data_IF_569954398425
#
_entry.id   IF_569954398425
#
_cell.length_a   1.000
_cell.length_b   1.000
_cell.length_c   1.000
_cell.angle_alpha   90.00
_cell.angle_beta   90.00
_cell.angle_gamma   90.00
#
_symmetry.space_group_name_H-M   'P 1'
#
loop_
_entity.id
_entity.type
_entity.pdbx_description
1 polymer ?
#
# COMPACT_ATOMS: atom_id res chain seq x y z
N UNK A 1 0.26 2.44 10.65
CA UNK A 1 0.12 4.33 9.81
C UNK A 1 -1.11 4.22 10.33
N UNK A 2 -1.28 5.30 10.30
CA UNK A 2 -2.76 5.93 10.54
C UNK A 2 -3.36 7.21 9.72
N UNK A 3 -4.22 7.19 8.90
CA UNK A 3 -4.45 7.87 7.65
C UNK A 3 -5.99 8.98 8.49
N UNK A 4 -6.06 9.81 8.21
CA UNK A 4 -7.21 10.58 8.79
C UNK A 4 -7.69 11.91 8.81
N UNK A 5 -9.34 12.25 8.46
CA UNK A 5 -9.51 13.73 8.00
C UNK A 5 -9.16 14.43 9.63
N UNK A 6 -8.92 15.77 9.44
CA UNK A 6 -8.65 16.46 10.31
C UNK A 6 -9.19 17.71 10.10
N UNK A 7 -9.86 18.67 10.85
CA UNK A 7 -9.92 20.22 10.38
C UNK A 7 -8.92 21.56 10.86
N UNK A 8 -7.95 20.96 11.41
CA UNK A 8 -6.74 21.99 11.99
C UNK A 8 -5.32 20.34 12.01
N UNK A 9 -4.17 20.74 11.48
CA UNK A 9 -3.05 19.65 11.39
C UNK A 9 -2.82 19.47 12.76
N UNK A 10 -2.09 18.38 13.77
CA UNK A 10 -1.72 18.12 14.79
C UNK A 10 -0.64 19.13 15.41
N UNK A 11 -0.65 19.11 16.59
CA UNK A 11 0.89 19.86 17.18
C UNK A 11 1.94 19.04 16.44
N UNK A 12 3.36 19.75 15.89
CA UNK A 12 4.62 19.00 15.10
C UNK A 12 4.45 18.29 13.72
N UNK A 13 2.71 18.38 13.53
CA UNK A 13 2.70 17.69 11.70
C UNK A 13 3.40 18.68 10.86
N UNK A 14 4.65 18.00 9.91
CA UNK A 14 4.96 18.97 8.86
C UNK A 14 4.12 18.76 7.51
N UNK A 15 3.56 20.57 7.24
CA UNK A 15 2.97 20.48 6.41
C UNK A 15 3.13 20.37 5.02
N UNK A 16 2.15 19.80 4.29
CA UNK A 16 2.50 18.99 3.18
C UNK A 16 1.60 19.53 2.02
N UNK A 17 1.63 20.99 1.28
CA UNK A 17 0.85 21.60 0.42
C UNK A 17 0.92 21.55 -0.98
N UNK A 18 0.13 20.25 -1.40
CA UNK A 18 -0.26 19.97 -2.79
C UNK A 18 -1.31 21.29 -3.70
N UNK A 19 0.08 21.79 -5.15
CA UNK A 19 -0.44 22.64 -5.48
C UNK A 19 -0.90 22.27 -7.08
N UNK A 20 -1.53 22.94 -7.51
CA UNK A 20 -2.00 23.07 -9.13
C UNK A 20 -1.20 24.19 -9.93
N UNK A 21 -0.88 24.97 -9.62
CA UNK A 21 -0.14 26.05 -10.21
C UNK A 21 0.62 26.94 -9.46
N UNK A 22 1.80 27.48 -10.05
CA UNK A 22 2.70 28.27 -9.80
C UNK A 22 2.21 29.07 -8.49
N UNK A 23 1.15 30.29 -8.93
CA UNK A 23 0.58 30.70 -8.28
C UNK A 23 -0.07 31.14 -6.90
N UNK A 24 -0.43 29.58 -6.85
CA UNK A 24 -1.49 29.15 -5.81
C UNK A 24 -0.20 29.12 -4.30
N UNK A 25 1.19 29.71 -4.51
CA UNK A 25 1.82 29.67 -3.60
C UNK A 25 1.56 31.10 -3.08
N UNK A 26 1.02 32.08 -3.71
CA UNK A 26 0.49 33.19 -2.80
C UNK A 26 -0.16 32.94 -1.44
N UNK A 27 -1.38 31.92 -2.15
CA UNK A 27 -2.26 31.42 -0.78
C UNK A 27 -1.85 30.96 0.52
N UNK A 28 -1.03 30.30 0.11
CA UNK A 28 -0.21 28.96 1.24
C UNK A 28 -0.19 29.82 2.47
N UNK A 29 -0.43 29.28 3.76
CA UNK A 29 0.54 29.69 4.92
C UNK A 29 1.62 29.12 5.16
N UNK A 30 2.57 29.80 4.73
CA UNK A 30 4.02 29.42 4.74
C UNK A 30 4.76 29.90 5.82
N UNK A 31 6.35 30.07 6.17
CA UNK A 31 6.78 30.37 7.38
C UNK A 31 7.12 31.69 6.71
N UNK A 32 7.46 32.71 7.48
CA UNK A 32 7.74 33.67 7.03
C UNK A 32 8.45 34.40 5.87
N UNK A 33 8.76 34.98 5.16
CA UNK A 33 9.59 34.97 4.09
C UNK A 33 10.10 34.17 2.94
N UNK A 34 9.32 32.74 3.23
CA UNK A 34 9.52 31.86 2.11
C UNK A 34 9.15 31.88 0.92
N UNK A 35 7.76 32.73 0.48
CA UNK A 35 6.75 32.49 -0.56
C UNK A 35 7.42 32.74 -1.79
N UNK A 36 8.25 34.27 -1.61
CA UNK A 36 9.03 34.53 -3.25
C UNK A 36 9.98 33.00 -3.57
N UNK A 37 10.83 32.39 -2.45
CA UNK A 37 11.63 31.35 -2.64
C UNK A 37 10.85 30.50 -3.44
N UNK A 38 9.94 29.56 -2.48
CA UNK A 38 9.17 28.96 -2.77
C UNK A 38 8.34 28.82 -3.99
N UNK A 39 8.16 30.02 -4.81
CA UNK A 39 7.31 30.24 -6.39
C UNK A 39 8.92 30.40 -7.15
N UNK A 40 9.61 30.49 -6.87
CA UNK A 40 11.31 30.41 -7.86
C UNK A 40 11.63 29.36 -7.91
N UNK A 41 11.75 28.47 -7.15
CA UNK A 41 12.53 27.26 -6.72
C UNK A 41 11.45 26.06 -7.11
N UNK A 42 10.21 25.84 -6.85
CA UNK A 42 9.44 24.65 -7.35
C UNK A 42 8.97 24.74 -8.50
N UNK A 43 9.24 25.87 -9.83
CA UNK A 43 9.11 25.38 -11.24
C UNK A 43 10.16 24.63 -11.91
N UNK A 44 11.81 24.62 -10.96
CA UNK A 44 12.80 23.88 -11.69
C UNK A 44 12.52 22.52 -11.38
N UNK A 45 11.98 21.89 -10.12
CA UNK A 45 12.33 21.20 -9.45
C UNK A 45 10.82 20.27 -8.89
N UNK A 46 10.01 21.07 -9.37
CA UNK A 46 8.43 20.13 -9.40
C UNK A 46 8.00 20.25 -7.69
N UNK A 47 9.10 19.99 -6.39
CA UNK A 47 8.94 20.36 -5.08
C UNK A 47 10.25 20.74 -4.77
N UNK A 48 9.48 21.53 -3.49
CA UNK A 48 10.83 22.42 -2.57
C UNK A 48 10.58 22.24 -1.07
N UNK A 49 11.40 21.80 -0.33
CA UNK A 49 10.64 22.15 1.23
C UNK A 49 11.72 23.15 1.79
N UNK A 50 10.76 23.72 2.67
CA UNK A 50 11.09 24.80 3.41
C UNK A 50 10.79 24.27 5.16
N UNK A 51 12.13 24.73 5.61
CA UNK A 51 12.76 24.54 7.09
C UNK A 51 13.19 26.53 7.29
N UNK A 52 12.36 26.59 8.43
CA UNK A 52 12.34 27.53 9.03
C UNK A 52 11.98 27.82 10.21
N UNK A 53 13.11 27.72 11.46
CA UNK A 53 13.11 27.52 12.77
C UNK A 53 12.59 25.61 12.95
N UNK A 54 10.94 26.09 13.94
CA UNK A 54 10.50 24.93 13.85
C UNK A 54 9.73 24.31 13.05
N UNK A 55 9.63 25.39 12.01
CA UNK A 55 7.91 25.36 11.21
C UNK A 55 8.62 24.30 9.96
N UNK A 56 8.21 23.39 10.02
CA UNK A 56 8.52 22.47 7.96
C UNK A 56 7.40 22.57 7.42
N UNK A 57 7.77 22.56 5.66
CA UNK A 57 6.93 22.30 5.13
C UNK A 57 7.12 22.19 3.67
N UNK A 58 6.38 20.96 3.17
CA UNK A 58 6.80 20.70 1.87
C UNK A 58 5.59 21.16 0.62
N UNK A 59 6.00 21.78 -0.21
CA UNK A 59 5.48 22.33 -1.74
C UNK A 59 5.75 21.73 -2.62
N UNK A 60 4.65 21.01 -2.91
CA UNK A 60 4.77 20.13 -4.18
C UNK A 60 3.94 20.77 -5.49
N UNK A 61 4.21 21.15 -6.74
CA UNK A 61 3.56 21.38 -7.83
C UNK A 61 3.28 19.91 -8.64
N UNK A 62 1.75 19.90 -8.41
CA UNK A 62 1.28 18.89 -9.81
C UNK A 62 1.40 19.55 -10.76
N UNK A 63 1.91 19.70 -11.75
CA UNK A 63 2.10 19.75 -13.06
C UNK A 63 1.14 18.59 -14.52
N UNK A 64 1.28 17.67 -13.57
CA UNK A 64 1.01 15.85 -14.19
C UNK A 64 -1.00 16.49 -13.75
N UNK A 65 -0.86 17.19 -15.10
CA UNK A 65 -2.76 17.08 -15.31
C UNK A 65 -3.15 15.54 -15.60
N UNK A 66 -3.64 15.20 -14.25
CA UNK A 66 -4.79 13.94 -14.21
C UNK A 66 -3.46 12.54 -14.55
N UNK A 67 -2.40 12.58 -14.30
CA UNK A 67 -1.49 11.11 -14.09
C UNK A 67 -1.43 10.88 -12.50
N UNK A 68 -2.58 10.03 -12.19
CA UNK A 68 -2.22 9.71 -10.90
C UNK A 68 -1.27 9.10 -10.36
N UNK A 69 -0.68 8.15 -11.04
CA UNK A 69 0.69 7.87 -10.48
C UNK A 69 1.59 8.44 -10.50
N UNK A 70 1.84 9.48 -11.34
CA UNK A 70 3.21 10.50 -10.76
C UNK A 70 3.06 10.86 -9.58
N UNK A 71 1.43 11.10 -9.30
CA UNK A 71 1.26 11.42 -8.17
C UNK A 71 1.24 10.71 -6.55
N UNK A 72 1.15 9.38 -6.98
CA UNK A 72 1.19 8.31 -6.10
C UNK A 72 3.25 7.97 -6.17
N UNK A 73 3.89 8.40 -7.25
CA UNK A 73 5.09 7.96 -6.72
C UNK A 73 5.43 9.39 -6.15
N UNK A 74 5.07 10.20 -6.23
CA UNK A 74 6.02 11.47 -5.75
C UNK A 74 5.39 11.61 -3.89
N UNK A 75 4.39 10.87 -3.58
CA UNK A 75 4.24 10.80 -2.58
C UNK A 75 5.01 9.39 -1.62
N UNK A 76 5.51 8.82 -2.75
CA UNK A 76 6.33 8.04 -2.31
C UNK A 76 8.01 8.08 -2.28
N UNK A 77 8.15 9.14 -2.84
CA UNK A 77 9.82 10.01 -2.79
C UNK A 77 9.52 10.79 -1.77
N UNK A 78 8.33 11.06 -1.21
CA UNK A 78 8.83 12.17 0.28
C UNK A 78 8.66 10.96 1.54
N UNK A 79 8.22 9.89 1.10
CA UNK A 79 8.11 8.73 2.44
C UNK A 79 9.87 8.56 2.84
N UNK A 80 10.47 8.22 1.91
CA UNK A 80 11.84 8.45 1.85
C UNK A 80 12.50 9.39 3.05
N UNK A 81 12.26 10.75 2.47
CA UNK A 81 12.87 11.73 3.29
C UNK A 81 12.01 11.65 4.64
N UNK A 82 10.96 11.55 4.63
CA UNK A 82 10.03 11.24 5.95
C UNK A 82 10.94 10.47 7.23
N UNK A 83 11.26 9.75 6.54
CA UNK A 83 11.97 8.20 7.90
C UNK A 83 13.55 8.99 7.96
N UNK A 84 14.50 9.26 6.64
CA UNK A 84 15.53 9.62 6.96
C UNK A 84 15.14 10.78 8.33
N UNK A 85 14.58 11.63 7.90
CA UNK A 85 14.40 13.01 8.79
C UNK A 85 13.60 12.29 10.26
N UNK A 86 13.20 11.53 10.17
CA UNK A 86 12.02 10.78 11.67
C UNK A 86 11.27 11.83 11.74
N UNK A 87 10.79 12.09 10.65
CA UNK A 87 9.03 12.58 10.88
C UNK A 87 8.07 11.72 10.66
N UNK A 88 7.42 12.37 11.68
CA UNK A 88 5.96 11.15 12.90
C UNK A 88 4.50 11.59 12.08
N UNK A 89 5.01 12.68 11.43
CA UNK A 89 3.06 13.14 11.04
C UNK A 89 3.25 13.87 10.07
N UNK A 90 2.85 13.79 8.76
CA UNK A 90 2.47 14.51 8.25
C UNK A 90 1.03 15.45 7.59
N UNK A 91 0.57 16.21 7.66
CA UNK A 91 -0.51 17.06 7.04
C UNK A 91 -0.59 17.63 5.29
N UNK A 92 -1.11 16.71 5.21
CA UNK A 92 -1.77 17.33 4.10
C UNK A 92 -2.83 17.95 3.59
N UNK A 93 -2.62 19.24 2.84
CA UNK A 93 -3.31 19.78 2.19
C UNK A 93 -3.20 20.41 0.72
N UNK A 94 -4.15 21.20 -0.07
CA UNK A 94 -3.96 21.20 -1.33
C UNK A 94 -4.74 22.05 -1.85
N UNK A 95 -4.83 22.73 -3.29
CA UNK A 95 -5.64 23.21 -4.35
C UNK A 95 -6.23 22.10 -5.69
N UNK A 96 -5.45 20.72 -5.50
CA UNK A 96 -5.46 19.90 -6.55
C UNK A 96 -6.86 19.65 -6.23
N UNK A 97 -7.49 18.37 -7.18
CA UNK A 97 -8.58 17.76 -7.00
C UNK A 97 -8.43 16.46 -5.74
N UNK A 98 -9.27 16.05 -5.34
CA UNK A 98 -9.20 15.49 -3.99
C UNK A 98 -8.64 14.37 -4.65
N UNK A 99 -9.09 13.15 -5.57
CA UNK A 99 -8.36 12.38 -6.07
C UNK A 99 -6.58 12.78 -6.15
N UNK A 100 -6.45 13.31 -6.33
CA UNK A 100 -4.80 13.86 -6.42
C UNK A 100 -4.25 13.66 -5.02
N UNK A 101 -4.76 13.88 -4.24
CA UNK A 101 -4.46 14.28 -2.81
C UNK A 101 -5.08 12.87 -2.09
N UNK A 102 -5.82 12.09 -2.26
CA UNK A 102 -6.21 10.58 -2.14
C UNK A 102 -4.77 9.66 -2.65
N UNK A 103 -4.16 10.21 -3.95
CA UNK A 103 -3.19 9.22 -4.80
C UNK A 103 -1.70 9.50 -4.33
N UNK A 104 -1.45 10.87 -3.68
CA UNK A 104 -0.53 11.40 -3.06
C UNK A 104 -0.57 10.68 -1.13
N UNK A 105 -1.84 10.49 -0.58
CA UNK A 105 -1.56 10.13 0.59
C UNK A 105 -1.10 8.14 0.37
N UNK A 106 -2.23 7.63 -0.90
CA UNK A 106 -1.62 6.37 -1.10
C UNK A 106 -0.48 5.79 -1.55
N UNK A 107 -0.11 6.75 -1.75
CA UNK A 107 1.39 6.64 -2.57
C UNK A 107 2.73 6.57 -0.86
N UNK A 108 2.40 7.83 -0.46
CA UNK A 108 3.23 7.86 1.07
C UNK A 108 2.33 6.30 1.80
N UNK A 109 1.56 5.63 2.15
CA UNK A 109 1.09 5.10 2.48
C UNK A 109 1.59 3.53 2.29
N UNK A 110 1.71 3.35 1.09
CA UNK A 110 2.34 1.93 0.12
C UNK A 110 3.96 2.23 0.46
N UNK A 111 4.77 3.19 -0.06
CA UNK A 111 5.98 2.87 0.23
C UNK A 111 6.41 3.01 1.63
N UNK A 112 5.52 3.40 2.82
CA UNK A 112 5.97 3.20 4.23
C UNK A 112 5.98 1.65 4.74
N UNK A 113 5.39 0.81 3.95
CA UNK A 113 5.41 -0.51 4.12
C UNK A 113 6.98 -1.29 4.52
N UNK A 114 6.90 -1.87 5.16
CA UNK A 114 7.88 -2.50 5.97
C UNK A 114 7.75 -3.94 6.69
N UNK A 115 8.34 -4.96 6.55
CA UNK A 115 8.46 -6.65 6.43
C UNK A 115 9.45 -7.15 7.68
N UNK A 116 9.05 -6.64 8.75
CA UNK A 116 10.42 -6.91 10.02
C UNK A 116 10.45 -8.02 10.88
N UNK A 117 8.72 -9.17 10.38
CA UNK A 117 8.96 -10.01 11.38
C UNK A 117 9.76 -10.53 12.37
N UNK A 118 10.93 -11.03 10.99
CA UNK A 118 11.93 -12.00 11.32
C UNK A 118 13.80 -10.85 12.10
N UNK A 119 13.71 -10.39 12.29
CA UNK A 119 14.23 -8.85 12.98
C UNK A 119 14.31 -8.81 13.67
N UNK A 120 15.43 -8.86 14.75
CA UNK A 120 15.46 -8.62 16.17
C UNK A 120 15.48 -7.72 16.92
N UNK A 121 16.10 -6.63 15.84
CA UNK A 121 16.04 -5.30 16.06
C UNK A 121 15.08 -4.61 15.40
N UNK A 122 14.12 -5.31 15.14
CA UNK A 122 12.45 -4.81 14.20
C UNK A 122 12.83 -2.95 14.57
N UNK A 123 12.19 -3.06 16.10
CA UNK A 123 11.52 -1.55 16.73
C UNK A 123 13.09 -0.53 16.41
N UNK A 124 14.14 -0.77 15.98
CA UNK A 124 15.47 0.23 15.76
C UNK A 124 15.11 0.45 14.02
N UNK A 125 14.96 -0.46 13.49
CA UNK A 125 14.51 -0.46 11.99
C UNK A 125 12.83 0.27 11.46
N UNK A 126 12.26 0.37 12.55
CA UNK A 126 10.45 0.60 11.57
C UNK A 126 10.75 2.12 11.67
N UNK A 127 9.75 2.66 10.37
CA UNK A 127 10.12 3.46 9.93
C UNK A 127 9.25 4.42 10.74
N UNK A 128 9.60 5.90 10.76
CA UNK A 128 9.28 7.07 11.86
C UNK A 128 7.79 7.34 11.10
N UNK A 129 7.41 7.80 10.05
CA UNK A 129 6.10 7.97 9.72
C UNK A 129 4.83 6.98 10.32
N UNK A 130 4.42 7.30 11.12
CA UNK A 130 3.35 7.10 11.87
C UNK A 130 1.13 7.54 11.46
N UNK A 131 1.70 8.87 10.94
CA UNK A 131 0.62 9.38 10.50
C UNK A 131 0.24 10.32 9.04
N UNK A 132 -0.21 9.87 8.44
CA UNK A 132 -0.98 11.20 7.44
C UNK A 132 -2.41 11.88 7.79
N UNK A 133 -1.99 13.06 8.13
CA UNK A 133 -3.30 13.98 7.98
C UNK A 133 -3.67 14.47 7.55
N UNK A 134 -4.92 14.69 6.64
CA UNK A 134 -5.61 15.48 5.60
C UNK A 134 -6.80 16.63 5.68
N UNK A 135 -6.47 17.31 5.15
CA UNK A 135 -7.61 18.76 5.09
C UNK A 135 -7.48 19.15 3.78
N UNK A 136 -9.04 18.58 3.48
CA UNK A 136 -9.41 18.96 1.98
C UNK A 136 -10.92 19.24 2.11
N UNK A 137 -11.76 20.29 1.36
CA UNK A 137 -12.92 19.95 1.35
C UNK A 137 -14.22 19.07 0.97
N UNK A 138 -13.31 18.16 -0.25
CA UNK A 138 -14.39 17.45 -1.16
C UNK A 138 -13.56 16.19 -0.58
N UNK A 139 -12.75 15.67 0.13
CA UNK A 139 -12.05 14.66 0.89
C UNK A 139 -13.10 14.33 2.12
N UNK A 140 -14.23 13.49 2.14
CA UNK A 140 -14.82 12.28 2.98
C UNK A 140 -14.51 11.56 3.69
N UNK A 141 -14.92 11.27 4.81
CA UNK A 141 -14.64 10.22 5.66
C UNK A 141 -14.94 8.68 5.17
N UNK A 142 -15.61 8.47 3.96
CA UNK A 142 -15.52 7.50 2.84
C UNK A 142 -14.09 6.82 2.31
N UNK A 143 -14.06 8.45 1.70
CA UNK A 143 -12.73 7.56 0.91
C UNK A 143 -11.46 7.64 1.65
N UNK A 144 -11.30 8.05 2.60
CA UNK A 144 -9.82 7.87 3.53
C UNK A 144 -10.78 6.55 4.03
N UNK A 145 -11.71 5.88 4.40
CA UNK A 145 -11.43 4.46 5.23
C UNK A 145 -11.41 3.48 3.86
N UNK A 146 -11.68 3.93 2.50
CA UNK A 146 -11.75 2.95 1.24
C UNK A 146 -10.01 2.80 1.11
N UNK A 147 -9.23 4.05 1.17
CA UNK A 147 -7.99 4.28 1.21
C UNK A 147 -7.12 3.34 2.24
N UNK A 148 -7.76 3.13 3.74
CA UNK A 148 -7.37 2.51 4.40
C UNK A 148 -7.25 0.86 4.52
N UNK A 149 -8.71 0.53 3.70
CA UNK A 149 -8.74 -0.81 3.15
C UNK A 149 -8.20 -1.73 2.28
N UNK A 150 -7.51 -0.65 0.97
CA UNK A 150 -6.72 -0.73 0.23
C UNK A 150 -5.44 -1.04 0.82
N UNK A 151 -4.74 0.07 1.50
CA UNK A 151 -3.62 0.11 1.68
C UNK A 151 -3.40 -1.32 2.66
N UNK A 152 -4.47 -1.22 3.48
CA UNK A 152 -3.84 -2.73 4.65
C UNK A 152 -4.51 -3.88 3.86
N UNK A 153 -5.30 -3.98 2.77
CA UNK A 153 -5.06 -5.30 1.98
C UNK A 153 -3.69 -5.85 1.21
N UNK A 154 -3.22 -4.36 0.25
CA UNK A 154 -1.55 -4.33 0.15
C UNK A 154 -1.06 -5.08 0.71
N UNK A 155 -0.95 -4.29 2.10
CA UNK A 155 0.45 -5.09 2.97
C UNK A 155 -0.03 -6.26 4.01
N UNK A 156 -0.90 -6.72 3.71
CA UNK A 156 -1.37 -8.19 3.82
C UNK A 156 -0.60 -8.94 2.38
N UNK A 157 -1.40 -8.67 1.77
CA UNK A 157 -0.47 -9.80 0.63
C UNK A 157 0.82 -9.22 0.50
N UNK A 158 1.63 -8.39 0.90
CA UNK A 158 3.33 -8.37 1.15
C UNK A 158 3.58 -9.04 2.24
N UNK A 159 3.11 -8.86 3.04
CA UNK A 159 3.20 -10.02 4.07
C UNK A 159 3.21 -11.30 3.58
N UNK A 160 2.49 -11.61 2.87
CA UNK A 160 2.15 -13.31 2.36
C UNK A 160 3.08 -13.21 1.79
N UNK A 161 3.56 -12.63 0.42
CA UNK A 161 4.76 -12.49 -0.36
C UNK A 161 6.16 -13.20 0.32
N UNK A 162 6.14 -11.65 1.43
CA UNK A 162 7.67 -11.81 2.23
C UNK A 162 7.73 -13.14 3.34
N UNK A 163 6.90 -14.10 3.24
CA UNK A 163 6.74 -14.81 4.15
C UNK A 163 7.57 -15.84 3.70
N UNK A 164 8.75 -16.82 4.27
CA UNK A 164 9.77 -17.91 3.60
C UNK A 164 8.49 -18.75 3.53
N UNK A 165 9.16 -20.00 2.42
CA UNK A 165 8.35 -20.85 2.35
C UNK A 165 8.34 -22.13 2.97
N UNK A 166 9.61 -22.27 4.13
CA UNK A 166 9.04 -23.05 5.55
C UNK A 166 8.30 -22.59 6.52
N UNK A 167 7.83 -21.45 6.23
CA UNK A 167 6.56 -20.69 7.35
C UNK A 167 5.63 -20.74 6.17
N UNK A 168 5.41 -20.85 5.01
CA UNK A 168 3.98 -20.33 4.20
C UNK A 168 4.07 -21.37 3.32
N UNK A 169 3.68 -22.39 3.90
CA UNK A 169 3.18 -23.73 3.11
C UNK A 169 2.18 -23.68 2.64
N UNK A 170 1.35 -24.96 1.41
CA UNK A 170 0.03 -24.61 1.05
C UNK A 170 -0.92 -24.91 2.03
N UNK A 171 -0.73 -25.40 2.87
CA UNK A 171 -1.41 -25.48 4.10
C UNK A 171 -1.90 -24.09 5.00
N UNK A 172 -0.71 -23.61 5.14
CA UNK A 172 -0.48 -22.37 6.07
C UNK A 172 -1.45 -21.11 5.05
N UNK A 173 -1.11 -20.73 3.69
CA UNK A 173 -1.62 -20.08 2.68
C UNK A 173 -3.55 -20.26 3.28
N UNK A 174 -3.56 -21.56 2.77
CA UNK A 174 -5.43 -21.65 3.32
C UNK A 174 -5.62 -21.41 4.15
N UNK A 175 -5.04 -21.83 5.62
CA UNK A 175 -5.69 -21.03 7.14
C UNK A 175 -5.92 -19.71 6.75
N UNK A 176 -4.06 -19.09 6.17
CA UNK A 176 -4.45 -17.76 6.03
C UNK A 176 -5.59 -16.82 5.53
N UNK A 177 -6.16 -17.52 4.58
CA UNK A 177 -7.10 -17.22 3.79
C UNK A 177 -8.29 -17.54 4.27
N UNK A 178 -8.46 -18.51 4.97
CA UNK A 178 -9.68 -18.44 5.89
C UNK A 178 -9.61 -17.45 6.98
N UNK A 179 -8.43 -17.62 7.67
CA UNK A 179 -8.53 -16.18 8.28
C UNK A 179 -8.92 -14.82 7.90
N UNK A 180 -8.71 -14.31 6.96
CA UNK A 180 -8.83 -13.36 6.10
C UNK A 180 -10.44 -13.62 5.82
N UNK A 181 -10.68 -14.39 5.13
CA UNK A 181 -12.09 -14.43 4.31
C UNK A 181 -13.27 -13.95 5.71
N UNK A 182 -13.06 -15.05 7.14
CA UNK A 182 -13.79 -15.07 8.23
C UNK A 182 -13.58 -13.04 8.92
N UNK A 183 -12.41 -12.66 8.80
CA UNK A 183 -12.51 -11.43 9.36
C UNK A 183 -13.32 -10.31 8.04
N UNK A 184 -13.36 -10.33 7.16
CA UNK A 184 -14.32 -10.08 6.61
C UNK A 184 -15.60 -10.13 5.97
N UNK A 185 -16.31 -11.47 6.45
CA UNK A 185 -17.33 -12.23 6.45
C UNK A 185 -17.34 -12.61 4.82
N UNK A 186 -16.59 -12.98 4.51
CA UNK A 186 -16.86 -13.94 2.79
C UNK A 186 -16.78 -15.42 3.31
N UNK A 187 -17.26 -16.24 2.45
CA UNK A 187 -17.67 -17.80 2.42
C UNK A 187 -16.06 -18.33 1.77
N UNK A 188 -15.85 -19.12 2.30
CA UNK A 188 -14.51 -20.03 2.10
C UNK A 188 -14.54 -21.53 2.21
N UNK A 189 -14.37 -21.86 1.26
CA UNK A 189 -14.37 -23.33 1.30
C UNK A 189 -12.89 -24.18 0.84
N UNK A 190 -12.05 -24.66 1.78
CA UNK A 190 -10.56 -25.11 1.46
C UNK A 190 -10.74 -26.89 1.23
N UNK A 191 -11.05 -26.96 0.02
CA UNK A 191 -10.32 -28.52 -0.25
C UNK A 191 -8.95 -28.84 0.53
N UNK A 192 -8.53 -29.93 1.28
CA UNK A 192 -7.34 -30.58 1.32
C UNK A 192 -7.70 -32.04 -0.14
N UNK A 193 -6.27 -32.79 0.41
CA UNK A 193 -5.81 -33.13 -0.49
C UNK A 193 -6.40 -34.54 -0.71
N UNK A 194 -7.22 -35.12 -0.03
CA UNK A 194 -7.95 -36.37 -0.42
C UNK A 194 -9.20 -35.62 -0.77
N UNK A 195 -9.98 -34.37 -0.43
CA UNK A 195 -11.20 -33.76 -1.76
C UNK A 195 -10.48 -33.30 -3.37
N UNK A 196 -9.76 -33.00 -3.15
CA UNK A 196 -8.85 -32.87 -4.34
C UNK A 196 -8.31 -34.05 -5.66
N UNK A 197 -7.66 -35.78 -4.73
CA UNK A 197 -7.94 -36.43 -5.39
C UNK A 197 -9.20 -37.15 -5.57
N UNK A 198 -10.42 -37.05 -4.89
CA UNK A 198 -11.56 -37.18 -4.75
C UNK A 198 -12.45 -36.83 -6.11
N UNK A 199 -12.10 -35.76 -6.11
CA UNK A 199 -12.46 -34.60 -7.65
C UNK A 199 -11.81 -34.41 -8.58
N UNK A 200 -10.70 -36.01 -8.70
CA UNK A 200 -9.77 -35.93 -10.08
C UNK A 200 -8.87 -34.52 -10.32
N UNK A 201 -8.73 -34.27 -9.52
CA UNK A 201 -7.44 -32.38 -10.01
C UNK A 201 -6.68 -32.96 -10.42
N UNK A 202 -6.00 -33.57 -11.31
CA UNK A 202 -5.04 -34.12 -11.69
C UNK A 202 -3.70 -33.22 -12.29
N UNK A 203 -3.82 -32.35 -12.56
CA UNK A 203 -3.18 -31.13 -12.59
C UNK A 203 -1.93 -30.25 -11.39
N UNK A 204 -3.35 -29.92 -10.53
CA UNK A 204 -2.86 -29.68 -9.19
C UNK A 204 -1.87 -30.79 -8.53
N UNK A 205 -2.39 -32.32 -8.45
CA UNK A 205 -2.33 -33.07 -7.71
C UNK A 205 -0.75 -33.38 -8.29
N UNK A 206 -0.35 -33.08 -9.64
CA UNK A 206 0.72 -33.30 -10.72
C UNK A 206 1.97 -31.92 -9.76
N UNK A 207 1.51 -31.10 -9.68
CA UNK A 207 2.44 -29.85 -9.51
C UNK A 207 2.61 -30.76 -8.10
N UNK A 208 1.81 -30.81 -6.99
CA UNK A 208 2.64 -30.90 -5.85
C UNK A 208 3.13 -32.30 -5.73
N UNK A 209 3.40 -33.18 -6.69
CA UNK A 209 4.17 -34.47 -6.71
C UNK A 209 5.83 -34.05 -5.78
N UNK A 210 6.43 -33.28 -6.18
CA UNK A 210 7.38 -32.85 -5.33
C UNK A 210 7.26 -32.27 -4.41
N UNK A 211 6.19 -32.12 -3.79
CA UNK A 211 6.02 -31.37 -2.07
C UNK A 211 6.29 -32.17 -0.82
N UNK A 212 6.62 -32.22 0.30
CA UNK A 212 6.21 -32.88 1.14
C UNK A 212 4.64 -32.48 1.68
N UNK A 213 4.72 -31.07 1.65
CA UNK A 213 3.53 -30.80 1.98
C UNK A 213 2.21 -30.73 1.43
N UNK A 214 0.88 -31.03 1.76
CA UNK A 214 -0.42 -31.70 1.27
C UNK A 214 -0.69 -30.18 0.12
N UNK A 215 -1.11 -30.55 -0.99
CA UNK A 215 -1.85 -29.90 -2.00
C UNK A 215 -3.25 -29.14 -0.85
N UNK A 216 -3.45 -27.72 -1.25
CA UNK A 216 -5.02 -27.10 -0.85
C UNK A 216 -5.50 -26.63 -2.15
N UNK A 217 -6.62 -26.54 -1.85
CA UNK A 217 -7.32 -25.44 -3.15
C UNK A 217 -9.03 -24.71 -2.26
N UNK A 218 -8.90 -23.37 -2.53
CA UNK A 218 -9.34 -22.64 -1.68
C UNK A 218 -10.47 -21.89 -2.71
N UNK A 219 -12.27 -21.76 -2.75
CA UNK A 219 -12.89 -21.01 -2.67
C UNK A 219 -13.12 -19.97 -1.95
N UNK A 220 -13.12 -18.69 -2.04
CA UNK A 220 -13.36 -17.72 -1.54
C UNK A 220 -15.16 -16.81 -2.16
N UNK A 221 -16.14 -16.60 -1.63
CA UNK A 221 -17.49 -16.47 -2.07
C UNK A 221 -17.37 -15.05 -1.67
N UNK A 222 -17.90 -14.22 -2.92
CA UNK A 222 -18.70 -12.74 -2.23
C UNK A 222 -19.73 -12.39 -3.09
N UNK A 223 -20.97 -12.45 -2.34
CA UNK A 223 -22.13 -12.72 -3.11
C UNK A 223 -22.95 -11.23 -1.88
N UNK A 224 -23.01 -10.15 -2.17
CA UNK A 224 -23.92 -9.16 -1.52
C UNK A 224 -25.25 -9.42 -1.88
N UNK A 225 -25.83 -8.52 -1.52
CA UNK A 225 -27.47 -8.98 -1.46
C UNK A 225 -27.91 -7.80 -2.56
N UNK A 226 -27.12 -6.90 -2.49
CA UNK A 226 -27.31 -5.86 -3.94
C UNK A 226 -26.79 -6.28 -5.26
N UNK A 227 -26.37 -7.50 -4.66
CA UNK A 227 -25.40 -8.16 -6.73
C UNK A 227 -26.20 -7.62 -7.94
N UNK A 228 -26.02 -7.08 -8.88
CA UNK A 228 -26.80 -7.02 -9.92
C UNK A 228 -26.58 -7.67 -10.87
N UNK A 229 -25.38 -8.53 -11.02
CA UNK A 229 -24.74 -9.12 -11.59
C UNK A 229 -25.35 -11.24 -11.85
N UNK A 230 -25.94 -11.45 -12.87
CA UNK A 230 -26.72 -12.93 -13.01
C UNK A 230 -25.77 -14.01 -12.87
N UNK A 231 -24.46 -13.60 -12.90
CA UNK A 231 -23.46 -14.85 -13.09
C UNK A 231 -21.91 -14.04 -12.48
N UNK A 232 -21.35 -14.82 -11.60
CA UNK A 232 -19.82 -14.41 -10.76
C UNK A 232 -19.17 -14.41 -11.76
N UNK A 233 -18.58 -13.15 -11.09
CA UNK A 233 -16.46 -12.92 -11.44
C UNK A 233 -15.70 -13.78 -11.19
N UNK A 234 -15.45 -15.04 -12.00
CA UNK A 234 -14.19 -15.79 -11.34
C UNK A 234 -12.69 -15.24 -11.42
N UNK A 235 -12.31 -14.72 -10.74
CA UNK A 235 -10.97 -14.91 -10.44
C UNK A 235 -9.93 -16.02 -9.83
N UNK A 236 -8.82 -16.01 -10.99
CA UNK A 236 -8.02 -17.81 -10.52
C UNK A 236 -7.00 -17.46 -9.78
N UNK A 237 -6.21 -17.48 -8.72
CA UNK A 237 -5.37 -16.67 -8.23
C UNK A 237 -4.03 -18.54 -7.96
N UNK A 238 -2.95 -18.10 -8.68
CA UNK A 238 -1.89 -19.08 -8.60
C UNK A 238 -1.33 -19.14 -7.59
N UNK A 239 -1.85 -20.23 -5.97
CA UNK A 239 -1.52 -20.18 -4.75
C UNK A 239 0.40 -20.96 -4.88
N UNK A 240 0.82 -21.06 -5.62
CA UNK A 240 2.07 -22.07 -5.75
C UNK A 240 3.25 -21.00 -4.59
N UNK A 241 3.59 -21.54 -3.56
CA UNK A 241 4.79 -21.02 -2.40
C UNK A 241 5.94 -21.01 -2.93
N UNK A 242 6.32 -22.10 -3.71
CA UNK A 242 7.55 -22.21 -4.37
C UNK A 242 7.80 -22.81 -5.35
N UNK A 243 8.52 -22.56 -6.43
CA UNK A 243 8.43 -22.84 -7.54
C UNK A 243 9.89 -23.27 -8.35
N UNK A 244 10.09 -24.31 -8.03
CA UNK A 244 11.93 -24.97 -8.47
C UNK A 244 12.04 -25.23 -10.23
N UNK A 245 11.15 -24.77 -10.64
CA UNK A 245 10.82 -25.16 -12.26
C UNK A 245 9.87 -26.94 -12.14
N UNK A 246 10.81 -27.52 -13.10
CA UNK A 246 10.51 -28.95 -13.20
C UNK A 246 11.60 -30.03 -13.36
N UNK A 247 11.36 -31.13 -14.41
CA UNK A 247 12.71 -31.80 -14.84
C UNK A 247 13.81 -30.77 -15.23
N UNK A 248 13.09 -29.40 -15.69
CA UNK A 248 14.50 -28.44 -15.97
C UNK A 248 14.49 -27.53 -14.94
N UNK A 249 15.13 -27.42 -13.56
CA UNK A 249 15.16 -26.87 -12.81
C UNK A 249 15.73 -25.75 -12.96
N UNK A 250 15.50 -24.71 -12.58
CA UNK A 250 15.24 -23.01 -12.79
C UNK A 250 16.86 -22.67 -12.57
N UNK A 251 17.51 -22.18 -13.16
CA UNK A 251 18.94 -21.31 -12.52
C UNK A 251 18.94 -20.89 -11.47
N UNK A 252 19.92 -20.58 -10.71
CA UNK A 252 20.24 -20.30 -9.21
C UNK A 252 20.32 -19.08 -9.37
N UNK A 253 20.65 -17.79 -10.38
CA UNK A 253 21.19 -16.36 -10.14
C UNK A 253 19.63 -15.97 -10.98
N UNK A 254 19.00 -15.08 -9.79
CA UNK A 254 18.03 -14.44 -9.77
C UNK A 254 16.22 -14.81 -10.77
N UNK A 255 16.17 -16.45 -10.39
CA UNK A 255 15.12 -16.96 -10.85
C UNK A 255 14.24 -17.59 -9.81
N UNK A 256 14.75 -17.87 -8.81
CA UNK A 256 14.32 -18.11 -7.26
C UNK A 256 13.67 -17.66 -6.43
N UNK A 257 14.08 -16.09 -6.72
CA UNK A 257 13.33 -15.04 -5.92
C UNK A 257 12.62 -14.71 -6.45
N UNK A 258 11.70 -15.59 -6.70
CA UNK A 258 10.20 -15.20 -7.31
C UNK A 258 8.99 -16.04 -6.45
#
# INVERSE_FOLDING_TARGET
MVIKNVKTPSKHSVQVHLIARKEDVSKLKLPAGSKSRVAQNIVSKGTMFVNQGNEQAVVILNDHKNDIEKVRVAGSKLTAYCNEEKIKRLHISGTVNFELVLAFAEGLALSNYQFLKYFSDAKKRSNSLAAIEVTHADVKKQHLEELRQVVASVFETRNLVNEPQSYLTAVKLSEEIQRISNEVGLKVEVFNQSKIKALKMGGLLAVNQGSLEPATFSIVEWCPKEAVNERPYVIVGKGVVYDTGGLCLKPTANSMDI
#
